data_IF_538246548635
#
_entry.id   IF_538246548635
#
_cell.length_a   1.000
_cell.length_b   1.000
_cell.length_c   1.000
_cell.angle_alpha   90.00
_cell.angle_beta   90.00
_cell.angle_gamma   90.00
#
_symmetry.space_group_name_H-M   'P 1'
#
loop_
_entity.id
_entity.type
_entity.pdbx_description
1 polymer ?
#
# COMPACT_ATOMS: atom_id res chain seq x y z
N UNK A 1 6.94 -2.09 -6.72
CA UNK A 1 5.19 -1.34 -5.98
C UNK A 1 5.73 -0.34 -5.37
N UNK A 2 4.58 0.76 -5.11
CA UNK A 2 4.74 2.20 -4.13
C UNK A 2 3.82 1.73 -3.27
N UNK A 3 4.78 1.42 -2.11
CA UNK A 3 3.71 1.35 -0.59
C UNK A 3 3.86 2.33 0.34
N UNK A 4 2.67 2.90 0.45
CA UNK A 4 3.07 4.56 1.07
C UNK A 4 2.85 3.70 2.90
N UNK A 5 3.89 4.74 3.87
CA UNK A 5 4.00 4.22 5.25
C UNK A 5 3.17 5.45 6.43
N UNK A 6 2.27 5.43 6.61
CA UNK A 6 1.59 6.93 7.34
C UNK A 6 1.47 6.73 8.53
N UNK A 7 1.80 7.30 9.79
CA UNK A 7 2.00 7.10 11.08
C UNK A 7 2.36 8.28 11.73
N UNK A 8 1.96 8.22 12.97
CA UNK A 8 2.45 9.25 13.69
C UNK A 8 3.95 8.43 14.36
N UNK A 9 5.18 8.93 14.98
CA UNK A 9 6.21 8.36 15.45
C UNK A 9 6.07 7.79 16.60
N UNK A 10 4.82 7.84 17.32
CA UNK A 10 4.48 7.42 18.53
C UNK A 10 4.55 5.90 17.79
N UNK A 11 5.31 5.42 19.28
CA UNK A 11 6.08 4.07 19.31
C UNK A 11 6.60 3.21 17.19
N UNK A 12 7.68 4.38 16.94
CA UNK A 12 8.34 3.99 16.24
C UNK A 12 9.71 3.60 16.56
N UNK A 13 10.09 2.56 15.97
CA UNK A 13 11.79 2.15 16.21
C UNK A 13 12.57 2.25 15.36
N UNK A 14 13.85 2.50 15.81
CA UNK A 14 15.14 2.74 14.72
C UNK A 14 15.39 2.06 13.80
N UNK A 15 15.19 0.63 13.71
CA UNK A 15 15.00 -0.56 12.70
C UNK A 15 14.18 -0.51 11.24
N UNK A 16 14.94 -0.60 10.08
CA UNK A 16 13.91 -0.22 8.91
C UNK A 16 13.56 -1.52 8.73
N UNK A 17 11.81 -1.67 7.86
CA UNK A 17 11.11 -2.96 7.97
C UNK A 17 12.39 -3.68 6.64
N UNK A 18 12.53 -5.05 7.00
CA UNK A 18 13.03 -5.93 6.03
C UNK A 18 12.13 -5.79 4.72
N UNK A 19 12.82 -6.66 3.96
CA UNK A 19 11.89 -7.25 2.54
C UNK A 19 11.67 -8.64 2.75
N UNK A 20 10.29 -8.35 2.55
CA UNK A 20 9.59 -10.33 2.87
C UNK A 20 10.45 -11.38 2.30
N UNK A 21 10.59 -12.21 2.86
CA UNK A 21 11.84 -13.57 2.27
C UNK A 21 11.30 -13.93 0.56
N UNK A 22 9.97 -13.90 0.24
CA UNK A 22 9.21 -13.96 -1.25
C UNK A 22 9.31 -12.63 -2.04
N UNK A 23 10.15 -11.31 -1.09
CA UNK A 23 9.56 -10.33 -1.46
C UNK A 23 10.19 -9.65 -2.46
N UNK A 24 11.38 -10.22 -3.16
CA UNK A 24 12.51 -10.30 -4.38
C UNK A 24 11.97 -9.27 -5.39
N UNK A 25 12.32 -8.25 -5.58
CA UNK A 25 11.93 -7.24 -6.61
C UNK A 25 10.64 -6.10 -6.32
N UNK A 26 10.31 -6.91 -4.97
CA UNK A 26 8.57 -5.65 -5.15
C UNK A 26 9.63 -4.48 -4.53
N UNK A 27 10.70 -3.83 -3.72
CA UNK A 27 11.03 -3.39 -2.99
C UNK A 27 12.26 -3.15 -4.38
N UNK A 28 12.86 -2.93 -5.18
CA UNK A 28 14.22 -2.74 -5.54
C UNK A 28 14.70 -1.71 -4.86
N UNK A 29 14.62 -0.50 -4.46
CA UNK A 29 15.20 0.39 -3.81
C UNK A 29 15.93 -0.26 -2.79
N UNK A 30 15.49 -0.65 -1.96
CA UNK A 30 15.55 -1.61 -0.29
C UNK A 30 16.53 -2.57 -0.78
N UNK A 31 16.67 -2.91 -2.21
CA UNK A 31 17.70 -4.42 -2.44
C UNK A 31 19.17 -3.39 -2.45
N UNK A 32 18.89 -1.89 -2.66
CA UNK A 32 20.41 -1.54 -2.73
C UNK A 32 20.62 -0.65 -1.58
N UNK A 33 19.77 0.05 -0.66
CA UNK A 33 19.65 1.07 0.29
C UNK A 33 18.74 0.38 1.30
N UNK A 34 18.51 -0.22 2.29
CA UNK A 34 17.97 -0.66 3.26
C UNK A 34 17.53 0.21 4.04
N UNK A 35 17.87 1.47 4.05
CA UNK A 35 16.95 2.85 4.91
C UNK A 35 16.24 3.55 3.88
N UNK A 36 15.81 2.85 2.74
CA UNK A 36 14.83 3.12 1.80
C UNK A 36 13.63 2.46 2.46
N UNK A 37 13.20 1.74 3.46
CA UNK A 37 11.80 1.32 3.78
C UNK A 37 11.85 1.95 4.63
N UNK A 38 10.58 2.43 5.28
CA UNK A 38 10.01 2.93 6.02
C UNK A 38 10.67 2.23 7.33
N UNK A 39 10.23 2.87 8.74
CA UNK A 39 10.93 2.76 10.32
C UNK A 39 9.85 1.72 10.28
N UNK A 40 10.06 0.30 11.39
CA UNK A 40 8.73 -0.38 11.90
C UNK A 40 8.69 0.35 13.20
N UNK A 41 7.44 0.01 13.16
CA UNK A 41 6.27 0.16 14.46
C UNK A 41 6.81 -1.26 15.49
N UNK A 42 6.67 -0.68 16.84
CA UNK A 42 6.30 -1.82 17.65
C UNK A 42 4.88 -2.48 17.73
N UNK A 43 5.05 -3.70 17.81
CA UNK A 43 4.27 -4.90 17.61
C UNK A 43 2.68 -4.78 17.80
N UNK A 44 2.41 -3.90 19.19
CA UNK A 44 1.68 -3.75 19.37
C UNK A 44 0.53 -2.32 18.91
N UNK A 45 1.37 -1.78 18.01
CA UNK A 45 0.74 -0.90 16.81
C UNK A 45 0.30 -1.01 15.72
N UNK A 46 -1.21 -1.36 15.99
CA UNK A 46 -1.75 -2.13 14.91
C UNK A 46 -1.90 -1.38 13.40
N UNK A 47 -1.59 -2.53 12.64
CA UNK A 47 -1.64 -2.24 10.83
C UNK A 47 -2.70 -2.29 10.48
N UNK A 48 -3.55 -1.06 9.38
CA UNK A 48 -4.44 -1.02 8.84
C UNK A 48 -3.71 -1.25 7.00
N UNK A 49 -3.92 -1.87 6.46
CA UNK A 49 -3.77 -2.28 5.11
C UNK A 49 -4.90 -1.47 3.67
N UNK A 50 -5.08 -0.55 3.30
CA UNK A 50 -5.21 0.01 2.29
C UNK A 50 -5.11 -0.14 0.80
N UNK A 51 -5.95 -0.59 0.14
CA UNK A 51 -5.79 -0.95 -1.51
C UNK A 51 -6.67 -0.05 -2.12
N UNK A 52 -6.60 0.11 -3.38
CA UNK A 52 -7.51 0.50 -4.09
C UNK A 52 -7.11 -0.14 -5.70
N UNK A 53 -7.93 0.26 -6.90
CA UNK A 53 -7.91 0.05 -8.27
C UNK A 53 -7.67 -1.89 -7.82
N UNK A 54 -8.22 -2.56 -7.89
CA UNK A 54 -7.41 -3.84 -8.38
C UNK A 54 -8.30 -4.23 -9.45
N UNK A 55 -9.40 -3.83 -9.74
CA UNK A 55 -9.97 -3.87 -10.96
C UNK A 55 -10.28 -2.10 -11.66
N UNK A 56 -9.10 -2.17 -13.05
CA UNK A 56 -9.32 -0.64 -13.41
C UNK A 56 -9.94 0.30 -13.36
N UNK A 57 -11.08 -0.42 -13.23
CA UNK A 57 -12.85 0.99 -13.74
C UNK A 57 -13.19 1.10 -12.96
N UNK A 58 -12.75 0.56 -11.34
CA UNK A 58 -13.38 0.99 -10.14
C UNK A 58 -13.03 2.62 -9.98
N UNK A 59 -13.32 3.12 -10.29
CA UNK A 59 -12.77 5.04 -10.39
C UNK A 59 -13.30 5.16 -9.01
N UNK A 60 -14.46 5.31 -8.15
CA UNK A 60 -14.81 5.77 -7.17
C UNK A 60 -13.80 4.93 -5.90
N UNK A 61 -13.12 4.06 -6.00
CA UNK A 61 -12.22 3.57 -5.39
C UNK A 61 -11.09 4.87 -4.91
N UNK A 62 -10.28 5.32 -5.69
CA UNK A 62 -9.22 6.01 -5.93
C UNK A 62 -9.84 7.37 -5.25
N UNK A 63 -10.91 8.15 -5.83
CA UNK A 63 -11.88 8.91 -4.66
C UNK A 63 -11.81 9.17 -3.37
N UNK A 64 -12.25 8.05 -2.78
CA UNK A 64 -12.44 7.68 -1.92
C UNK A 64 -11.13 7.15 -0.50
N UNK A 65 -10.27 6.42 -1.32
CA UNK A 65 -8.94 6.80 -0.60
C UNK A 65 -7.94 8.20 -1.27
N UNK A 66 -8.43 8.73 -1.60
CA UNK A 66 -7.97 10.37 -1.90
C UNK A 66 -8.53 11.02 -0.44
N UNK A 67 -9.57 10.93 -0.40
CA UNK A 67 -10.74 11.51 1.17
C UNK A 67 -10.32 11.22 2.34
N UNK A 68 -9.71 9.56 2.14
CA UNK A 68 -9.43 9.37 3.76
C UNK A 68 -7.74 9.98 3.72
N UNK A 69 -6.99 10.01 2.09
CA UNK A 69 -5.53 10.47 2.72
C UNK A 69 -5.77 11.54 2.83
N UNK A 70 -6.72 12.27 2.54
CA UNK A 70 -6.84 14.44 2.73
C UNK A 70 -6.88 14.64 4.50
N UNK A 71 -7.68 13.31 4.95
CA UNK A 71 -7.92 13.33 6.63
C UNK A 71 -6.77 12.53 7.16
N UNK A 72 -6.30 11.80 6.70
CA UNK A 72 -5.31 11.52 7.20
C UNK A 72 -3.91 12.24 7.09
N UNK A 73 -3.68 13.16 6.76
CA UNK A 73 -2.33 14.21 6.54
C UNK A 73 -2.57 15.38 6.92
N UNK A 74 -3.70 16.31 7.39
CA UNK A 74 -4.05 17.17 7.71
C UNK A 74 -3.67 16.80 9.18
N UNK A 75 -2.68 18.28 9.43
CA UNK A 75 -2.39 18.38 10.57
C UNK A 75 -3.00 18.55 11.18
N UNK A 76 -4.11 19.78 10.90
CA UNK A 76 -5.07 20.62 11.76
C UNK A 76 -5.84 19.39 12.40
N UNK A 77 -6.26 18.18 11.86
CA UNK A 77 -7.38 17.21 11.80
C UNK A 77 -7.25 16.75 12.90
N UNK A 78 -8.09 16.65 14.13
CA UNK A 78 -7.81 16.19 15.35
C UNK A 78 -8.26 14.55 15.33
N UNK A 79 -8.93 14.28 14.24
CA UNK A 79 -9.63 12.49 13.79
C UNK A 79 -8.41 12.04 13.23
N UNK A 80 -7.63 12.40 12.43
CA UNK A 80 -6.50 12.39 11.61
C UNK A 80 -5.31 12.34 12.35
N UNK A 81 -5.23 13.08 13.21
CA UNK A 81 -3.79 12.96 14.56
C UNK A 81 -4.07 11.88 15.35
N UNK A 82 -5.35 11.54 15.85
CA UNK A 82 -5.53 10.92 16.71
C UNK A 82 -5.40 9.15 15.84
N UNK A 83 -6.02 8.96 14.82
CA UNK A 83 -5.90 8.02 13.64
C UNK A 83 -4.36 7.44 13.59
N UNK A 84 -3.64 8.61 13.31
CA UNK A 84 -1.55 8.49 12.95
C UNK A 84 -0.90 7.89 14.06
N UNK A 85 -2.04 8.22 15.23
CA UNK A 85 -1.23 7.96 16.82
C UNK A 85 -1.27 6.42 17.29
N UNK A 86 -2.73 6.20 17.01
CA UNK A 86 -2.90 4.86 17.28
C UNK A 86 -2.72 3.57 16.15
N UNK A 87 -2.81 3.84 14.63
CA UNK A 87 -2.59 3.10 13.82
C UNK A 87 -1.16 3.36 12.99
N UNK A 88 -0.84 2.08 12.25
CA UNK A 88 0.13 2.14 11.24
C UNK A 88 -0.63 2.06 9.91
N UNK A 89 -1.09 2.87 8.62
CA UNK A 89 -1.61 2.86 7.16
C UNK A 89 -0.73 2.78 6.65
N UNK A 90 -0.76 1.25 5.94
CA UNK A 90 0.36 0.56 4.91
C UNK A 90 -0.90 0.88 3.15
N UNK A 91 -0.79 1.81 2.59
CA UNK A 91 -1.36 2.26 1.49
C UNK A 91 -0.81 1.74 -0.23
N UNK A 92 -1.52 1.16 -0.87
CA UNK A 92 -0.99 0.95 -2.11
C UNK A 92 -2.42 1.30 -2.84
N UNK A 93 -1.56 2.78 -3.61
CA UNK A 93 -2.56 3.56 -4.35
C UNK A 93 -3.62 2.86 -5.08
N UNK A 94 -2.87 2.05 -6.11
CA UNK A 94 -3.53 0.95 -7.35
C UNK A 94 -3.06 -0.18 -7.46
N UNK A 95 -3.62 -1.42 -7.25
CA UNK A 95 -3.44 -2.87 -6.95
C UNK A 95 -3.11 -3.08 -8.80
N UNK A 96 -3.88 -2.08 -9.80
CA UNK A 96 -3.60 -2.59 -11.44
C UNK A 96 -3.34 -1.26 -12.43
N UNK A 97 -2.60 -0.60 -11.92
CA UNK A 97 -1.68 0.58 -12.40
C UNK A 97 -1.95 0.35 -14.08
N UNK A 98 -1.38 -1.25 -14.48
CA UNK A 98 -1.52 -1.10 -15.99
C UNK A 98 -2.63 -0.91 -16.69
N UNK A 99 -3.35 -2.09 -16.32
CA UNK A 99 -5.13 -2.01 -16.62
C UNK A 99 -5.77 -0.65 -16.60
N UNK A 100 -5.27 0.10 -16.00
CA UNK A 100 -6.03 1.63 -15.48
C UNK A 100 -5.29 2.29 -16.58
N UNK A 101 -4.03 2.53 -16.73
CA UNK A 101 -3.07 3.14 -17.82
C UNK A 101 -3.65 2.93 -19.07
N UNK A 102 -3.89 1.44 -19.40
CA UNK A 102 -4.68 1.21 -21.01
C UNK A 102 -6.25 1.18 -20.67
N UNK A 103 -6.67 2.36 -19.86
CA UNK A 103 -8.26 1.90 -19.75
C UNK A 103 -9.15 0.69 -19.83
N UNK A 104 -8.81 -0.51 -19.14
CA UNK A 104 -9.34 -1.41 -18.95
C UNK A 104 -10.53 -1.27 -17.70
N UNK A 105 -11.21 -2.30 -17.49
CA UNK A 105 -12.70 -1.82 -17.11
C UNK A 105 -12.41 -3.16 -15.54
N UNK A 106 -12.02 -4.75 -15.72
CA UNK A 106 -12.08 -5.76 -14.59
C UNK A 106 -10.70 -6.38 -14.76
N UNK A 107 -9.93 -6.46 -16.04
CA UNK A 107 -8.66 -7.74 -15.95
C UNK A 107 -8.23 -6.67 -15.92
N UNK A 108 -6.09 -7.56 -15.65
CA UNK A 108 -5.21 -6.90 -15.90
C UNK A 108 -4.84 -7.26 -17.24
N UNK A 109 -3.32 -6.30 -17.66
CA UNK A 109 -2.37 -7.16 -18.76
C UNK A 109 -3.28 -8.19 -19.64
N UNK A 110 -2.75 -9.43 -19.00
CA UNK A 110 -2.72 -10.43 -19.01
C UNK A 110 -3.95 -11.61 -19.29
N UNK A 111 -5.18 -10.84 -19.06
CA UNK A 111 -6.67 -11.19 -18.94
C UNK A 111 -6.85 -11.76 -17.31
N UNK A 112 -6.64 -11.63 -16.50
CA UNK A 112 -6.34 -11.93 -15.19
C UNK A 112 -7.46 -11.23 -14.31
N UNK A 113 -8.39 -11.56 -13.72
CA UNK A 113 -8.71 -10.94 -12.18
C UNK A 113 -7.80 -11.17 -11.40
N UNK A 114 -7.04 -10.20 -11.02
CA UNK A 114 -6.12 -10.12 -10.19
C UNK A 114 -6.89 -10.29 -8.48
N UNK A 115 -8.29 -9.81 -8.42
CA UNK A 115 -9.37 -10.03 -7.01
C UNK A 115 -9.41 -11.66 -7.11
N UNK A 116 -8.54 -12.88 -7.99
CA UNK A 116 -9.32 -14.40 -8.05
C UNK A 116 -7.91 -15.01 -7.68
N UNK A 117 -6.52 -14.05 -8.03
CA UNK A 117 -5.76 -14.85 -7.43
C UNK A 117 -4.85 -15.06 -6.21
N UNK A 118 -5.30 -14.37 -5.36
CA UNK A 118 -4.54 -14.36 -3.51
C UNK A 118 -4.62 -15.53 -3.22
N UNK A 119 -4.96 -16.54 -3.14
CA UNK A 119 -4.66 -17.64 -2.74
C UNK A 119 -3.37 -18.17 -3.61
N UNK A 120 -3.19 -18.36 -4.78
CA UNK A 120 -1.89 -19.19 -5.39
C UNK A 120 -1.87 -18.13 -6.43
N UNK A 121 -1.09 -16.52 -5.97
CA UNK A 121 -0.49 -15.74 -6.93
C UNK A 121 0.88 -16.22 -7.47
N UNK A 122 0.56 -16.02 -9.11
CA UNK A 122 2.08 -16.31 -9.63
C UNK A 122 3.13 -14.94 -9.97
N UNK A 123 4.57 -14.69 -9.55
CA UNK A 123 5.44 -13.68 -10.01
C UNK A 123 5.20 -13.71 -11.22
N UNK A 124 5.23 -14.32 -12.40
CA UNK A 124 5.36 -14.23 -13.93
C UNK A 124 3.70 -13.31 -13.83
N UNK A 125 2.62 -14.25 -13.30
CA UNK A 125 1.27 -13.75 -14.05
C UNK A 125 0.40 -12.96 -13.55
N UNK A 126 0.81 -12.85 -12.34
CA UNK A 126 0.12 -11.88 -11.32
C UNK A 126 1.65 -11.22 -10.60
N UNK A 127 2.21 -10.13 -11.00
CA UNK A 127 3.74 -9.48 -10.06
C UNK A 127 3.06 -8.30 -9.19
#
# INVERSE_FOLDING_TARGET
MELLTISSKDQITDEHETIPADGRGLFPMAERNPRSRSLRFRKEKPIIFMTSRVHPGETPGSHVLNGFLEVLTDLRNDQGRQLRKNFVFKVIMMLNPDGVARGYYRLDTMACNLNRMYLTPSKSDNP
#
